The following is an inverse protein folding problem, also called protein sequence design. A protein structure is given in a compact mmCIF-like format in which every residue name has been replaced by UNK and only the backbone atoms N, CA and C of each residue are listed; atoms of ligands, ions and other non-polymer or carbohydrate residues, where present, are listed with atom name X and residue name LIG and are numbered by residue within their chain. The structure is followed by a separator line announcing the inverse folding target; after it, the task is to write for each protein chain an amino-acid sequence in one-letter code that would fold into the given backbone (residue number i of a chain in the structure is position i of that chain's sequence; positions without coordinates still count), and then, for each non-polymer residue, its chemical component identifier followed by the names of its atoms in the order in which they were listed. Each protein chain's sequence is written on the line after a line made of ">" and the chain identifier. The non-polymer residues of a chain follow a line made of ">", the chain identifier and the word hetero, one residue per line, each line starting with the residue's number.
data_IF_708627524845
#
_entry.id   IF_708627524845
#
_cell.length_a   1.000
_cell.length_b   1.000
_cell.length_c   1.000
_cell.angle_alpha   90.00
_cell.angle_beta   90.00
_cell.angle_gamma   90.00
#
_symmetry.space_group_name_H-M   'P 1'
#
loop_
_entity.id
_entity.type
_entity.pdbx_description
1 polymer ?
#
# COMPACT_ATOMS: atom_id res chain seq x y z
N UNK A 1 -17.98 -5.40 22.91
CA UNK A 1 -18.37 -4.75 21.83
C UNK A 1 -17.86 -5.04 20.94
N UNK A 2 -17.85 -6.55 20.11
CA UNK A 2 -16.91 -6.72 18.64
C UNK A 2 -17.26 -5.45 17.68
N UNK A 3 -16.10 -4.94 17.42
CA UNK A 3 -16.44 -4.25 16.14
C UNK A 3 -16.05 -5.18 14.91
N UNK A 4 -17.64 -4.76 14.37
CA UNK A 4 -17.96 -5.90 12.71
C UNK A 4 -16.51 -5.84 12.31
N UNK A 5 -15.99 -6.55 11.29
CA UNK A 5 -15.17 -6.59 10.26
C UNK A 5 -16.06 -5.79 9.07
N UNK A 6 -15.22 -5.56 8.67
CA UNK A 6 -15.43 -4.22 7.92
C UNK A 6 -15.47 -5.26 6.21
N UNK A 7 -16.33 -5.60 5.77
CA UNK A 7 -16.56 -6.89 4.80
C UNK A 7 -15.91 -6.61 3.36
N UNK A 8 -15.13 -5.91 3.28
CA UNK A 8 -14.33 -4.78 1.91
C UNK A 8 -12.79 -5.22 2.40
N UNK A 9 -12.27 -6.05 2.88
CA UNK A 9 -10.48 -5.89 2.67
C UNK A 9 -10.31 -7.14 2.37
N UNK A 10 -9.51 -7.57 1.39
CA UNK A 10 -8.79 -8.63 0.70
C UNK A 10 -7.41 -8.72 0.90
N UNK A 11 -7.01 -10.23 1.13
CA UNK A 11 -5.77 -9.71 1.73
C UNK A 11 -4.73 -9.55 0.21
N UNK A 12 -3.69 -8.89 0.08
CA UNK A 12 -3.05 -9.14 -1.07
C UNK A 12 -1.50 -9.69 -0.24
N UNK A 13 -1.30 -11.11 -1.06
CA UNK A 13 0.11 -11.77 -0.86
C UNK A 13 0.67 -11.19 -1.85
N UNK A 14 1.98 -10.36 -1.71
CA UNK A 14 2.77 -9.80 -2.66
C UNK A 14 4.22 -10.40 -2.63
N UNK A 15 5.10 -10.77 -3.21
CA UNK A 15 6.30 -10.73 -3.37
C UNK A 15 7.03 -9.55 -4.14
N UNK A 16 7.75 -8.95 -3.41
CA UNK A 16 8.50 -7.82 -3.77
C UNK A 16 10.00 -8.03 -3.72
N UNK A 17 10.52 -7.63 -4.16
CA UNK A 17 12.52 -7.63 -4.39
C UNK A 17 12.78 -6.50 -3.24
N UNK A 18 13.80 -7.33 -2.40
CA UNK A 18 14.30 -6.84 -1.25
C UNK A 18 14.44 -5.50 -1.32
N UNK A 19 14.85 -4.60 -2.37
CA UNK A 19 15.24 -3.42 -2.06
C UNK A 19 14.23 -2.59 -2.44
N UNK A 20 12.85 -2.94 -2.85
CA UNK A 20 11.86 -2.43 -2.98
C UNK A 20 10.90 -2.64 -1.45
N UNK A 21 11.31 -3.62 -0.90
CA UNK A 21 10.77 -3.80 0.53
C UNK A 21 11.44 -3.28 1.46
N UNK A 22 12.68 -2.70 1.51
CA UNK A 22 13.93 -2.11 2.52
C UNK A 22 13.15 -0.45 2.60
N UNK A 23 13.05 -0.12 1.25
CA UNK A 23 12.41 1.33 0.67
C UNK A 23 11.01 1.61 1.13
N UNK A 24 10.06 0.60 1.13
CA UNK A 24 9.01 0.46 1.87
C UNK A 24 8.72 0.49 3.43
N UNK A 25 9.91 0.20 4.31
CA UNK A 25 10.11 0.07 5.65
C UNK A 25 10.60 1.27 6.20
N UNK A 26 12.02 1.60 5.26
CA UNK A 26 12.24 3.26 5.10
C UNK A 26 10.99 4.73 5.20
N UNK A 27 10.23 4.46 4.23
CA UNK A 27 9.29 4.93 3.87
C UNK A 27 8.27 4.49 5.21
N UNK A 28 7.41 3.71 6.04
CA UNK A 28 7.10 3.47 6.86
C UNK A 28 7.71 4.35 8.11
N UNK A 29 8.94 4.02 8.46
CA UNK A 29 9.32 4.64 9.52
C UNK A 29 9.28 5.84 9.74
N UNK A 30 9.70 6.50 8.49
CA UNK A 30 9.81 8.41 8.21
C UNK A 30 7.70 8.69 8.40
N UNK A 31 7.01 8.48 7.87
CA UNK A 31 5.97 8.55 8.09
C UNK A 31 4.92 8.11 9.73
N UNK A 32 5.90 7.21 10.20
CA UNK A 32 5.10 6.66 11.15
C UNK A 32 3.40 5.54 10.78
N UNK A 33 3.73 5.27 9.11
CA UNK A 33 2.35 4.73 8.62
C UNK A 33 2.63 3.11 8.75
N UNK A 34 1.84 2.42 8.80
CA UNK A 34 2.12 0.64 8.68
C UNK A 34 2.15 0.24 7.32
N UNK A 35 2.70 -0.80 7.37
CA UNK A 35 3.16 -1.15 5.64
C UNK A 35 1.82 -1.32 4.75
N UNK A 36 0.99 -1.91 5.48
CA UNK A 36 -0.77 -1.64 4.49
C UNK A 36 -0.91 -0.70 4.39
N UNK A 37 -1.06 0.45 5.57
CA UNK A 37 -2.17 1.67 4.68
C UNK A 37 -0.52 2.81 3.87
N UNK A 38 0.70 1.86 4.19
CA UNK A 38 1.87 2.96 3.01
C UNK A 38 1.33 2.02 1.61
N UNK A 39 1.28 0.87 1.64
CA UNK A 39 0.60 0.24 0.12
C UNK A 39 -0.22 0.41 -0.61
N UNK A 40 -1.81 0.87 0.56
CA UNK A 40 -2.80 0.96 -0.10
C UNK A 40 -2.79 2.58 -0.63
N UNK A 41 -1.78 3.49 0.21
CA UNK A 41 -1.79 4.93 -0.69
C UNK A 41 -1.10 5.02 -1.89
N UNK A 42 -0.10 3.80 -1.67
CA UNK A 42 1.36 3.37 -2.96
C UNK A 42 0.14 2.95 -4.19
N UNK A 43 -0.68 2.44 -3.98
CA UNK A 43 -1.31 1.79 -4.77
C UNK A 43 -2.56 2.60 -5.71
N UNK A 44 -3.47 3.29 -4.73
CA UNK A 44 -4.30 4.58 -4.76
C UNK A 44 -3.26 5.47 -5.88
N UNK A 45 -2.52 6.14 -5.44
CA UNK A 45 -1.51 6.90 -6.04
C UNK A 45 -1.38 6.47 -7.72
N UNK A 46 -0.78 5.32 -7.67
CA UNK A 46 -0.15 4.95 -8.65
C UNK A 46 -1.55 5.03 -9.51
N UNK A 47 -3.10 3.93 -9.27
CA UNK A 47 -3.63 3.97 -9.95
C UNK A 47 -4.81 5.72 -10.92
N UNK A 48 -4.56 6.68 -9.67
CA UNK A 48 -4.77 7.42 -10.02
C UNK A 48 -3.79 8.48 -11.25
N UNK A 49 -2.73 8.44 -10.95
CA UNK A 49 -1.45 9.03 -12.16
C UNK A 49 -1.77 8.21 -13.48
N UNK A 50 -1.85 6.42 -13.16
CA UNK A 50 -2.28 6.02 -14.61
C UNK A 50 -3.09 6.31 -15.60
N UNK A 51 -4.56 6.29 -14.65
CA UNK A 51 -5.56 7.01 -15.29
C UNK A 51 -5.69 8.20 -15.43
N UNK A 52 -4.85 9.11 -15.09
CA UNK A 52 -4.55 10.51 -15.72
C UNK A 52 -3.59 10.93 -16.90
N UNK A 53 -2.72 9.83 -16.70
CA UNK A 53 -1.59 9.81 -17.80
C UNK A 53 -1.80 9.14 -18.75
N UNK A 54 -2.03 7.61 -18.69
CA UNK A 54 -2.26 6.22 -19.56
C UNK A 54 -0.90 5.85 -19.60
N UNK A 55 0.23 5.96 -18.83
CA UNK A 55 1.35 5.47 -18.60
C UNK A 55 1.76 4.44 -17.60
N UNK A 56 2.66 3.82 -17.43
CA UNK A 56 3.22 2.63 -16.26
C UNK A 56 4.47 3.31 -16.47
#
# INVERSE_FOLDING_TARGET
>A
MSRPKTKDSENLSCRLDKKAMEQLNELCDRIGLTKTKAVEKAIAKFYAEYMETGRV
#
